data_IF_807242219863
#
_entry.id   IF_807242219863
#
_cell.length_a   1.000
_cell.length_b   1.000
_cell.length_c   1.000
_cell.angle_alpha   90.00
_cell.angle_beta   90.00
_cell.angle_gamma   90.00
#
_symmetry.space_group_name_H-M   'P 1'
#
loop_
_entity.id
_entity.type
_entity.pdbx_description
1 polymer ?
#
# COMPACT_ATOMS: atom_id res chain seq x y z
N UNK A 1 48.78 -1.38 -60.22
CA UNK A 1 47.89 -1.48 -58.89
C UNK A 1 48.42 -0.47 -58.14
N UNK A 2 48.33 1.15 -58.26
CA UNK A 2 48.18 2.16 -57.48
C UNK A 2 46.80 2.30 -56.96
N UNK A 3 47.20 2.64 -55.68
CA UNK A 3 46.89 2.53 -54.40
C UNK A 3 46.53 4.10 -53.91
N UNK A 4 45.44 5.26 -54.19
CA UNK A 4 45.86 6.76 -53.41
C UNK A 4 45.21 6.42 -52.24
N UNK A 5 46.18 6.86 -51.47
CA UNK A 5 45.94 7.32 -50.07
C UNK A 5 45.23 8.68 -50.17
N UNK A 6 43.88 9.06 -49.51
CA UNK A 6 43.26 10.83 -49.55
C UNK A 6 43.33 11.42 -48.10
N UNK A 7 44.29 11.78 -47.89
CA UNK A 7 44.28 12.51 -46.65
C UNK A 7 43.61 13.39 -46.35
N UNK A 8 42.18 13.09 -45.43
CA UNK A 8 41.40 14.26 -45.43
C UNK A 8 41.93 15.03 -44.08
N UNK A 9 42.18 16.84 -44.73
CA UNK A 9 42.68 17.53 -43.67
C UNK A 9 41.56 17.96 -43.28
N UNK A 10 41.71 18.08 -41.38
CA UNK A 10 40.26 18.71 -40.98
C UNK A 10 40.17 20.54 -40.83
N UNK A 11 39.24 20.95 -40.97
CA UNK A 11 39.63 22.10 -40.64
C UNK A 11 39.51 22.71 -39.20
N UNK A 12 40.76 23.52 -39.31
CA UNK A 12 41.22 24.28 -37.91
C UNK A 12 40.19 25.10 -37.26
N UNK A 13 39.32 24.93 -36.49
CA UNK A 13 38.16 26.19 -36.08
C UNK A 13 39.21 26.64 -34.77
N UNK A 14 39.15 28.06 -35.31
CA UNK A 14 40.09 28.89 -34.19
C UNK A 14 38.90 29.43 -33.21
N UNK A 15 38.56 29.58 -32.08
CA UNK A 15 37.83 29.21 -30.92
C UNK A 15 37.94 30.73 -30.34
N UNK A 16 37.50 31.72 -29.94
CA UNK A 16 37.97 33.11 -29.67
C UNK A 16 38.03 32.89 -28.17
N UNK A 17 39.44 32.78 -27.72
CA UNK A 17 39.52 32.58 -26.12
C UNK A 17 38.90 33.89 -25.30
N UNK A 18 37.64 33.19 -24.84
CA UNK A 18 36.87 34.58 -23.74
C UNK A 18 37.63 34.14 -22.32
N UNK A 19 38.56 34.68 -22.08
CA UNK A 19 38.99 35.17 -20.93
C UNK A 19 38.15 35.67 -20.12
N UNK A 20 37.10 34.07 -19.37
CA UNK A 20 36.08 34.42 -18.11
C UNK A 20 36.79 34.91 -16.70
N UNK A 21 36.05 35.54 -15.73
CA UNK A 21 36.98 35.31 -14.42
C UNK A 21 37.08 33.76 -14.32
N UNK A 22 38.33 33.39 -13.42
CA UNK A 22 38.56 31.94 -13.43
C UNK A 22 37.55 31.62 -11.90
N UNK A 23 36.51 31.46 -11.93
CA UNK A 23 35.75 30.51 -10.74
C UNK A 23 36.48 29.19 -10.19
N UNK A 24 37.20 29.74 -9.39
CA UNK A 24 37.82 28.18 -7.94
C UNK A 24 36.66 27.08 -7.90
N UNK A 25 36.31 26.17 -8.55
CA UNK A 25 35.87 25.44 -7.98
C UNK A 25 36.34 25.27 -6.94
N UNK A 26 35.19 25.04 -5.83
CA UNK A 26 35.21 24.56 -4.50
C UNK A 26 35.77 22.48 -4.99
N UNK A 27 37.28 22.55 -4.63
CA UNK A 27 37.65 21.13 -4.24
C UNK A 27 36.88 20.34 -3.23
N UNK A 28 35.82 19.90 -3.16
CA UNK A 28 35.01 19.04 -2.18
C UNK A 28 35.83 17.64 -1.96
N UNK A 29 36.80 17.95 -0.68
CA UNK A 29 37.54 16.86 -0.49
C UNK A 29 36.66 16.03 0.44
N UNK A 30 36.09 15.09 -0.32
CA UNK A 30 35.12 13.87 0.94
C UNK A 30 36.46 13.08 1.72
N UNK A 31 36.61 13.41 2.92
CA UNK A 31 36.98 12.76 3.87
C UNK A 31 36.60 10.96 3.93
N UNK A 32 37.27 9.77 3.64
CA UNK A 32 36.73 8.74 4.04
C UNK A 32 36.23 8.81 5.08
N UNK A 33 36.58 9.31 6.36
CA UNK A 33 36.03 9.39 7.48
C UNK A 33 34.64 9.51 7.96
N UNK A 34 33.95 10.09 7.05
CA UNK A 34 31.78 9.92 6.94
C UNK A 34 31.69 9.21 6.84
N UNK A 35 32.23 8.23 6.38
CA UNK A 35 31.94 6.93 5.91
C UNK A 35 31.35 5.88 6.49
N UNK A 36 32.22 6.14 7.50
CA UNK A 36 31.76 4.75 8.83
C UNK A 36 31.07 5.61 10.17
N UNK A 37 30.06 6.47 10.07
CA UNK A 37 29.14 6.39 10.64
C UNK A 37 27.73 5.35 10.52
N UNK A 38 28.28 4.60 11.14
CA UNK A 38 27.69 2.66 11.38
C UNK A 38 26.43 3.56 12.45
N UNK A 39 25.51 3.75 11.49
CA UNK A 39 23.93 3.91 11.88
C UNK A 39 23.67 3.15 12.78
N UNK A 40 23.74 3.01 14.47
CA UNK A 40 23.65 2.23 15.44
C UNK A 40 21.76 2.00 15.14
N UNK A 41 21.56 0.81 15.29
CA UNK A 41 20.31 0.26 15.28
C UNK A 41 19.26 1.08 16.12
N UNK A 42 19.61 1.34 16.90
CA UNK A 42 18.65 2.20 17.57
C UNK A 42 18.52 3.49 17.10
N UNK A 43 19.31 4.02 16.28
CA UNK A 43 18.30 5.45 15.78
C UNK A 43 17.14 4.89 14.49
N UNK A 44 17.17 3.59 14.22
CA UNK A 44 16.42 3.05 12.85
C UNK A 44 15.08 2.77 14.06
N UNK A 45 14.71 2.05 15.14
CA UNK A 45 13.77 1.79 15.74
C UNK A 45 13.09 3.33 16.13
N UNK A 46 13.78 4.29 16.10
CA UNK A 46 13.02 5.51 16.59
C UNK A 46 12.33 6.00 15.12
N UNK A 47 13.16 5.63 14.05
CA UNK A 47 12.25 5.82 12.81
C UNK A 47 11.22 5.17 12.33
N UNK A 48 10.44 4.24 13.13
CA UNK A 48 9.74 3.44 12.83
C UNK A 48 8.09 4.08 13.12
N UNK A 49 8.28 4.97 14.21
CA UNK A 49 6.86 5.80 14.10
C UNK A 49 6.34 7.10 13.47
N UNK A 50 7.45 7.70 13.06
CA UNK A 50 7.90 8.32 12.31
C UNK A 50 7.20 7.99 10.39
N UNK A 51 8.23 6.53 10.11
CA UNK A 51 7.35 6.05 9.11
C UNK A 51 5.91 5.51 9.15
N UNK A 52 5.06 5.48 9.98
CA UNK A 52 4.23 4.82 10.34
C UNK A 52 3.63 5.92 10.12
N UNK A 53 3.37 7.12 10.91
CA UNK A 53 3.16 8.51 11.14
C UNK A 53 2.91 8.81 9.32
N UNK A 54 3.70 8.72 8.27
CA UNK A 54 3.38 9.31 7.15
C UNK A 54 2.83 8.28 6.51
N UNK A 55 2.75 6.96 6.96
CA UNK A 55 1.54 6.20 6.00
C UNK A 55 0.70 6.49 6.44
N UNK A 56 -0.05 6.76 7.80
CA UNK A 56 -1.16 7.09 7.84
C UNK A 56 -1.89 8.54 7.49
N UNK A 57 -0.43 9.59 7.19
CA UNK A 57 -1.33 10.54 6.77
C UNK A 57 -1.68 10.17 5.39
N UNK A 58 -0.64 9.52 4.44
CA UNK A 58 -1.11 9.13 3.05
C UNK A 58 -2.37 8.14 3.03
N UNK A 59 -2.66 7.68 4.05
CA UNK A 59 -4.13 6.76 3.81
C UNK A 59 -5.27 7.92 3.91
N UNK A 60 -5.34 8.95 5.18
CA UNK A 60 -6.62 9.67 5.50
C UNK A 60 -6.31 10.15 4.37
N UNK A 61 -5.36 11.11 3.44
CA UNK A 61 -5.46 12.21 2.45
C UNK A 61 -6.01 11.45 1.10
N UNK A 62 -5.91 10.76 0.85
CA UNK A 62 -6.39 9.57 -0.35
C UNK A 62 -7.98 9.29 -0.47
N UNK A 63 -8.38 10.45 -1.01
CA UNK A 63 -10.02 10.18 -1.73
C UNK A 63 -10.01 8.32 -1.84
N UNK A 64 -9.29 7.71 -2.60
CA UNK A 64 -10.06 6.58 -3.01
C UNK A 64 -9.85 5.60 -1.86
N UNK A 65 -9.18 5.82 -0.68
CA UNK A 65 -9.03 5.12 0.60
C UNK A 65 -10.87 5.10 1.16
N UNK A 66 -11.20 6.39 0.95
CA UNK A 66 -12.48 7.00 1.51
C UNK A 66 -13.94 5.99 0.75
N UNK A 67 -13.42 5.73 -0.50
CA UNK A 67 -14.47 5.31 -1.52
C UNK A 67 -14.15 4.15 -1.36
N UNK A 68 -13.20 3.54 -1.30
CA UNK A 68 -13.04 2.03 -0.42
C UNK A 68 -13.82 1.55 0.62
N UNK A 69 -13.96 2.18 1.65
CA UNK A 69 -14.43 2.06 2.83
C UNK A 69 -15.87 2.51 2.69
N UNK A 70 -16.47 3.11 1.78
CA UNK A 70 -17.82 3.36 1.66
C UNK A 70 -18.25 2.13 0.73
N UNK A 71 -17.31 1.58 -0.27
CA UNK A 71 -17.85 0.63 -0.93
C UNK A 71 -18.28 -0.56 -0.20
N UNK A 72 -16.69 -0.74 0.94
CA UNK A 72 -17.14 -1.82 1.99
C UNK A 72 -18.39 -1.74 2.57
N UNK A 73 -18.82 -0.95 3.32
CA UNK A 73 -20.01 -0.45 4.11
C UNK A 73 -21.36 -0.86 2.96
N UNK A 74 -21.20 0.21 1.64
CA UNK A 74 -22.57 -0.41 1.01
C UNK A 74 -22.72 -2.09 0.61
N UNK A 75 -21.75 -2.80 0.40
CA UNK A 75 -21.54 -4.16 0.07
C UNK A 75 -21.77 -5.36 0.91
N UNK A 76 -21.64 -4.53 2.53
CA UNK A 76 -21.95 -5.33 3.63
C UNK A 76 -23.31 -5.09 3.87
N UNK A 77 -23.83 -4.02 4.12
CA UNK A 77 -25.08 -3.57 4.23
C UNK A 77 -26.54 -4.11 3.44
N UNK A 78 -25.43 -4.21 1.69
CA UNK A 78 -26.14 -4.97 0.96
C UNK A 78 -26.78 -6.20 0.82
N UNK A 79 -25.60 -6.78 1.04
CA UNK A 79 -25.58 -8.35 0.89
C UNK A 79 -26.77 -9.00 2.16
N UNK A 80 -25.98 -8.45 3.29
CA UNK A 80 -26.59 -8.87 4.68
C UNK A 80 -28.02 -8.73 4.83
N UNK A 81 -28.33 -7.22 4.09
CA UNK A 81 -29.83 -6.76 4.37
C UNK A 81 -30.82 -7.43 3.64
N UNK A 82 -30.04 -7.95 1.99
CA UNK A 82 -31.29 -8.46 1.40
C UNK A 82 -31.24 -10.05 1.40
N UNK A 83 -29.99 -10.35 2.14
CA UNK A 83 -30.03 -11.64 2.68
C UNK A 83 -31.17 -11.79 3.69
N UNK A 84 -31.08 -10.87 4.90
CA UNK A 84 -32.31 -11.06 5.91
C UNK A 84 -33.48 -10.06 5.12
N UNK A 85 -33.69 -9.85 4.24
CA UNK A 85 -34.83 -9.48 3.68
C UNK A 85 -35.51 -10.76 3.19
N UNK A 86 -34.52 -11.44 2.80
CA UNK A 86 -35.58 -12.95 1.60
C UNK A 86 -35.36 -14.05 2.55
N UNK A 87 -34.51 -14.36 3.68
CA UNK A 87 -34.53 -15.23 4.67
C UNK A 87 -36.36 -15.47 4.89
N UNK A 88 -36.60 -16.85 4.66
CA UNK A 88 -37.85 -17.58 4.95
C UNK A 88 -37.63 -18.35 6.22
N UNK A 89 -35.85 -18.79 6.49
CA UNK A 89 -36.06 -19.55 7.65
C UNK A 89 -35.75 -18.50 9.05
N UNK A 90 -36.41 -18.84 9.82
CA UNK A 90 -36.57 -17.81 11.33
C UNK A 90 -35.22 -17.98 12.28
N UNK A 91 -34.62 -19.34 11.75
CA UNK A 91 -33.20 -19.75 12.33
C UNK A 91 -31.90 -18.83 11.92
N UNK A 92 -32.27 -17.98 11.21
CA UNK A 92 -31.02 -17.46 10.92
C UNK A 92 -30.67 -15.84 11.17
N UNK A 93 -29.34 -16.00 12.48
CA UNK A 93 -28.83 -15.10 12.89
C UNK A 93 -28.03 -14.06 12.05
N UNK A 94 -28.09 -12.33 12.72
CA UNK A 94 -27.16 -11.38 12.02
C UNK A 94 -25.59 -12.06 12.07
N UNK A 95 -25.56 -12.45 12.79
CA UNK A 95 -24.03 -13.12 12.90
C UNK A 95 -23.19 -14.41 12.12
N UNK A 96 -24.67 -14.70 11.24
CA UNK A 96 -24.43 -16.07 10.34
C UNK A 96 -24.03 -15.03 8.57
N UNK A 97 -25.39 -14.08 8.29
CA UNK A 97 -25.19 -12.92 7.33
C UNK A 97 -24.48 -12.36 7.47
N UNK A 98 -23.33 -11.68 8.21
CA UNK A 98 -22.31 -11.09 8.11
C UNK A 98 -21.17 -11.63 7.23
N UNK A 99 -21.20 -13.04 7.69
CA UNK A 99 -20.45 -14.06 6.69
C UNK A 99 -20.29 -13.87 5.35
N UNK A 100 -21.56 -13.86 4.19
CA UNK A 100 -21.43 -13.85 2.97
C UNK A 100 -21.02 -12.39 2.11
N UNK A 101 -20.79 -11.21 2.70
CA UNK A 101 -19.81 -10.53 2.09
C UNK A 101 -18.41 -10.32 2.42
N UNK A 102 -18.11 -11.18 3.01
CA UNK A 102 -16.18 -11.18 3.40
C UNK A 102 -15.70 -11.48 2.46
N UNK A 103 -16.32 -12.54 1.51
CA UNK A 103 -14.85 -12.42 0.30
C UNK A 103 -14.78 -11.45 -0.69
N UNK A 104 -16.03 -10.60 -0.85
CA UNK A 104 -16.17 -9.34 -1.37
C UNK A 104 -15.05 -8.15 -1.05
N UNK A 105 -15.12 -8.25 0.52
CA UNK A 105 -14.49 -7.15 1.53
C UNK A 105 -13.09 -7.76 1.52
N UNK A 106 -12.56 -9.02 1.86
CA UNK A 106 -11.68 -9.48 1.72
C UNK A 106 -10.63 -9.11 0.50
N UNK A 107 -11.30 -9.30 -1.25
CA UNK A 107 -11.09 -8.54 -2.47
C UNK A 107 -10.46 -7.41 -2.51
N UNK A 108 -11.59 -6.48 -1.96
CA UNK A 108 -11.06 -4.97 -1.58
C UNK A 108 -9.60 -4.46 -0.80
N UNK A 109 -9.63 -5.72 0.21
CA UNK A 109 -8.43 -5.61 1.06
C UNK A 109 -7.29 -5.79 0.25
N UNK A 110 -7.48 -7.16 0.04
CA UNK A 110 -6.11 -7.02 -1.20
C UNK A 110 -5.77 -6.36 -2.20
N UNK A 111 -6.77 -5.88 -2.80
CA UNK A 111 -6.46 -4.39 -4.00
C UNK A 111 -5.82 -4.10 -3.42
N UNK A 112 -6.53 -2.82 -2.28
CA UNK A 112 -5.57 -1.67 -1.65
C UNK A 112 -4.50 -2.21 -1.35
N UNK A 113 -4.02 -3.66 -0.35
CA UNK A 113 -3.04 -4.35 -0.12
C UNK A 113 -2.02 -3.23 -1.27
N UNK A 114 -2.37 -4.21 -2.27
CA UNK A 114 -1.36 -4.37 -4.04
C UNK A 114 -1.36 -2.85 -4.24
N UNK A 115 -1.92 -1.50 -4.37
CA UNK A 115 -2.33 -0.39 -5.04
C UNK A 115 -1.34 0.48 -3.53
N UNK A 116 -1.14 -0.12 -2.77
CA UNK A 116 -0.36 0.59 -1.90
C UNK A 116 1.25 1.00 -1.86
N UNK A 117 1.27 -0.53 -2.51
CA UNK A 117 2.72 -0.96 -2.90
C UNK A 117 3.18 -0.20 -4.23
N UNK A 118 2.26 -0.63 -4.95
CA UNK A 118 2.53 -0.38 -6.45
C UNK A 118 2.00 0.73 -7.30
N UNK A 119 1.50 1.85 -6.11
CA UNK A 119 1.29 3.58 -6.69
C UNK A 119 2.13 3.86 -6.09
N UNK A 120 3.38 3.58 -5.76
CA UNK A 120 4.54 4.35 -5.16
C UNK A 120 5.55 3.96 -6.45
N UNK A 121 5.46 2.51 -6.36
CA UNK A 121 6.70 2.14 -7.25
C UNK A 121 6.42 2.55 -8.60
N UNK A 122 5.28 2.54 -9.16
CA UNK A 122 4.83 3.14 -10.62
C UNK A 122 4.90 4.52 -10.61
N UNK A 123 4.77 5.18 -9.23
CA UNK A 123 5.07 7.00 -9.40
C UNK A 123 6.76 7.24 -8.78
N UNK A 124 7.85 6.65 -9.48
CA UNK A 124 8.80 6.69 -8.60
C UNK A 124 9.26 6.95 -7.27
N UNK A 125 8.04 7.42 -6.64
CA UNK A 125 8.42 7.57 -5.12
C UNK A 125 9.09 6.78 -4.15
N UNK A 126 9.06 5.53 -4.22
CA UNK A 126 9.68 4.06 -3.98
C UNK A 126 11.51 4.31 -3.98
N UNK A 127 11.54 5.06 -4.67
CA UNK A 127 13.13 5.28 -4.77
C UNK A 127 13.96 6.29 -4.27
N UNK A 128 12.98 7.43 -4.37
CA UNK A 128 13.32 8.29 -3.53
C UNK A 128 13.07 8.43 -1.70
N UNK A 129 12.28 7.43 -1.43
CA UNK A 129 11.96 7.18 0.07
C UNK A 129 13.13 5.96 -0.21
N UNK A 130 13.63 5.06 -0.58
CA UNK A 130 14.28 4.40 -0.65
C UNK A 130 16.01 5.14 -0.22
N UNK A 131 16.18 6.09 -1.18
CA UNK A 131 17.70 6.84 -1.43
C UNK A 131 17.41 7.55 0.15
N UNK A 132 16.51 8.44 0.52
CA UNK A 132 16.28 8.84 1.84
C UNK A 132 16.48 7.97 3.43
N UNK A 133 16.02 6.69 3.21
CA UNK A 133 16.22 5.87 4.28
C UNK A 133 16.75 4.55 4.12
N UNK A 134 18.21 4.14 3.98
CA UNK A 134 19.16 3.16 3.74
C UNK A 134 18.44 1.70 4.39
N UNK A 135 17.65 1.94 5.61
CA UNK A 135 17.28 0.89 6.42
C UNK A 135 16.20 0.28 5.63
N UNK A 136 15.69 -0.65 4.73
CA UNK A 136 15.01 -1.34 3.97
C UNK A 136 13.77 -1.80 4.82
N UNK A 137 14.21 -2.46 5.86
CA UNK A 137 13.26 -3.04 7.42
C UNK A 137 12.42 -1.83 7.69
N UNK A 138 12.80 -0.89 7.63
CA UNK A 138 11.85 0.34 8.83
C UNK A 138 10.59 0.24 7.49
N UNK A 139 10.79 0.27 6.35
CA UNK A 139 9.89 0.91 5.30
C UNK A 139 8.57 -0.06 4.87
N UNK A 140 9.48 -1.65 4.98
CA UNK A 140 8.85 -2.77 5.23
C UNK A 140 7.72 -2.81 6.30
N UNK A 141 8.16 -3.02 7.40
CA UNK A 141 7.99 -2.85 8.49
C UNK A 141 6.51 -1.85 8.59
N UNK A 142 6.28 -0.29 8.45
CA UNK A 142 5.81 0.82 8.34
C UNK A 142 4.43 -0.12 7.14
N UNK A 143 4.73 -0.32 6.08
CA UNK A 143 3.40 -0.90 4.70
C UNK A 143 3.01 -1.86 6.11
N UNK A 144 3.63 -3.16 6.49
CA UNK A 144 2.71 -4.27 6.72
C UNK A 144 1.96 -4.15 7.82
N UNK A 145 2.44 -2.95 8.80
CA UNK A 145 1.13 -2.79 10.03
C UNK A 145 0.69 -2.14 9.00
N UNK A 146 0.55 -0.88 8.31
CA UNK A 146 -0.48 0.06 8.21
C UNK A 146 -1.60 -0.64 7.51
N UNK A 147 -0.90 -1.85 6.09
CA UNK A 147 -1.74 -2.78 5.18
C UNK A 147 -2.43 -3.41 6.54
N UNK A 148 -2.08 -3.93 7.37
CA UNK A 148 -3.03 -4.67 8.35
C UNK A 148 -4.19 -4.31 9.34
N UNK A 149 -3.53 -2.77 9.37
CA UNK A 149 -4.74 -1.56 9.84
C UNK A 149 -5.24 -1.50 9.12
N UNK A 150 -5.28 -1.28 7.97
CA UNK A 150 -6.75 -0.94 6.73
C UNK A 150 -7.32 -2.16 6.01
N UNK A 151 -6.61 -3.33 6.29
CA UNK A 151 -7.69 -4.43 6.66
C UNK A 151 -8.50 -4.91 7.99
N UNK A 152 -7.85 -4.53 8.84
CA UNK A 152 -8.78 -4.56 9.91
C UNK A 152 -9.84 -3.25 10.07
N UNK A 153 -9.98 -1.97 9.47
CA UNK A 153 -10.25 -1.09 8.83
C UNK A 153 -11.55 -1.72 8.09
N UNK A 154 -11.68 -2.10 7.31
CA UNK A 154 -12.12 -2.83 5.96
C UNK A 154 -13.20 -3.63 6.88
N UNK A 155 -12.54 -4.48 7.32
CA UNK A 155 -13.44 -5.87 8.03
C UNK A 155 -14.23 -5.39 9.36
N UNK A 156 -13.75 -4.04 9.77
CA UNK A 156 -14.46 -3.53 11.00
C UNK A 156 -15.65 -3.02 10.24
N UNK A 157 -15.44 -2.05 8.95
CA UNK A 157 -16.38 -1.46 8.45
C UNK A 157 -17.33 -2.28 7.75
N UNK A 158 -17.28 -3.27 7.36
CA UNK A 158 -17.78 -4.11 6.66
C UNK A 158 -18.76 -4.86 7.57
N UNK A 159 -18.57 -5.11 8.40
CA UNK A 159 -18.68 -6.26 9.61
C UNK A 159 -20.04 -4.90 10.18
N UNK A 160 -19.85 -4.20 10.58
CA UNK A 160 -20.85 -3.00 11.09
C UNK A 160 -21.79 -2.71 10.48
N UNK A 161 -21.41 -2.59 9.12
CA UNK A 161 -22.61 -2.53 8.27
C UNK A 161 -23.47 -3.74 8.00
N UNK A 162 -22.53 -5.18 7.47
CA UNK A 162 -23.07 -6.12 7.57
C UNK A 162 -24.70 -6.24 8.64
N UNK A 163 -23.93 -6.17 10.19
CA UNK A 163 -24.69 -6.45 11.07
C UNK A 163 -26.01 -4.84 10.92
N UNK A 164 -25.86 -3.98 10.45
CA UNK A 164 -27.01 -3.01 10.13
C UNK A 164 -27.85 -3.08 9.45
N UNK A 165 -26.83 -3.80 7.92
CA UNK A 165 -28.29 -4.37 6.75
C UNK A 165 -29.34 -5.69 7.20
N UNK A 166 -28.39 -6.59 8.13
CA UNK A 166 -29.11 -7.59 8.62
C UNK A 166 -30.29 -7.52 9.38
N UNK A 167 -30.05 -6.45 10.65
CA UNK A 167 -30.86 -5.72 11.51
C UNK A 167 -32.43 -5.05 11.06
N UNK A 168 -31.99 -4.22 10.25
CA UNK A 168 -32.67 -3.60 8.84
C UNK A 168 -33.89 -4.64 8.33
N UNK A 169 -33.28 -5.86 8.15
CA UNK A 169 -33.52 -7.12 7.49
C UNK A 169 -34.73 -7.54 8.30
N UNK A 170 -34.73 -7.37 9.87
CA UNK A 170 -35.34 -8.03 10.86
C UNK A 170 -34.66 -9.08 11.07
N UNK A 171 -33.40 -9.53 10.97
CA UNK A 171 -33.04 -10.30 11.59
C UNK A 171 -32.60 -9.93 12.85
N UNK A 172 -32.46 -11.07 14.18
CA UNK A 172 -31.91 -10.85 15.30
C UNK A 172 -30.74 -11.37 15.46
N UNK A 173 -29.81 -10.64 16.26
CA UNK A 173 -28.29 -10.43 16.04
C UNK A 173 -27.33 -11.81 16.89
N UNK A 174 -28.12 -12.52 17.00
CA UNK A 174 -27.83 -14.00 17.77
C UNK A 174 -26.84 -13.30 19.20
N UNK A 175 -26.47 -14.73 19.44
CA UNK A 175 -25.50 -15.03 20.97
C UNK A 175 -23.94 -14.09 20.42
N UNK A 176 -23.90 -13.61 21.94
CA UNK A 176 -22.86 -12.57 22.31
C UNK A 176 -21.66 -13.42 21.62
N UNK A 177 -21.75 -14.48 22.21
CA UNK A 177 -20.17 -15.30 22.28
C UNK A 177 -19.79 -16.08 20.61
N UNK A 178 -20.76 -16.20 20.02
CA UNK A 178 -20.38 -16.54 18.39
C UNK A 178 -20.40 -15.15 17.84
N UNK A 179 -21.02 -14.26 17.76
CA UNK A 179 -21.09 -13.21 17.70
C UNK A 179 -19.38 -12.61 17.48
N UNK A 180 -18.89 -13.13 18.70
CA UNK A 180 -17.33 -12.10 18.64
C UNK A 180 -16.29 -13.66 18.38
N UNK A 181 -16.80 -14.71 18.20
CA UNK A 181 -15.55 -15.66 17.57
C UNK A 181 -15.77 -15.46 16.47
N UNK A 182 -16.82 -15.28 15.63
CA UNK A 182 -17.14 -14.99 13.88
C UNK A 182 -16.30 -13.46 13.56
N UNK A 183 -16.50 -12.50 14.57
CA UNK A 183 -16.40 -11.07 14.22
C UNK A 183 -14.55 -11.42 14.12
N UNK A 184 -13.93 -11.96 15.37
CA UNK A 184 -12.44 -11.96 15.38
C UNK A 184 -11.70 -12.45 14.20
N UNK A 185 -12.34 -14.19 13.67
CA UNK A 185 -11.80 -14.62 12.08
C UNK A 185 -12.53 -13.50 11.16
N UNK A 186 -13.05 -13.02 11.32
CA UNK A 186 -13.61 -12.24 9.34
C UNK A 186 -12.62 -10.78 9.91
N UNK A 187 -12.52 -10.60 10.87
CA UNK A 187 -11.37 -9.39 10.69
C UNK A 187 -9.42 -9.55 10.59
N UNK A 188 -9.29 -11.08 10.98
CA UNK A 188 -7.92 -11.98 11.23
C UNK A 188 -7.95 -12.32 9.45
N UNK A 189 -8.99 -12.58 8.81
CA UNK A 189 -9.33 -12.98 7.55
C UNK A 189 -8.84 -11.83 6.58
N UNK A 190 -9.92 -10.79 6.78
CA UNK A 190 -9.78 -9.53 6.14
C UNK A 190 -8.60 -8.93 6.04
N UNK A 191 -7.72 -8.47 7.31
CA UNK A 191 -6.05 -8.16 7.29
C UNK A 191 -5.18 -9.30 6.72
N UNK A 192 -5.45 -10.48 6.70
CA UNK A 192 -4.24 -10.88 6.14
C UNK A 192 -4.62 -11.22 4.51
N UNK A 193 -5.79 -11.16 4.08
CA UNK A 193 -6.04 -10.83 2.64
C UNK A 193 -5.28 -9.52 2.16
N UNK A 194 -5.14 -8.27 3.24
CA UNK A 194 -4.68 -6.91 2.89
C UNK A 194 -3.24 -6.86 2.73
N UNK A 195 -2.47 -8.06 3.94
CA UNK A 195 -1.00 -8.86 3.68
C UNK A 195 -0.72 -9.46 2.32
N UNK A 196 -1.69 -10.12 2.06
CA UNK A 196 -1.51 -10.95 0.86
C UNK A 196 -1.43 -10.04 -0.53
N UNK A 197 -2.35 -9.11 -0.14
CA UNK A 197 -2.67 -8.00 -0.92
C UNK A 197 -1.04 -7.17 -1.68
N UNK A 198 -0.67 -6.81 -0.54
CA UNK A 198 1.05 -5.98 -0.21
C UNK A 198 1.96 -6.74 -0.70
N UNK A 199 1.97 -7.85 -0.26
CA UNK A 199 2.49 -9.62 -0.97
C UNK A 199 3.12 -9.51 -2.42
N UNK A 200 1.93 -9.72 -2.67
CA UNK A 200 1.93 -10.09 -3.92
C UNK A 200 2.31 -8.62 -4.80
N UNK A 201 1.67 -6.90 -4.43
CA UNK A 201 2.37 -6.27 -5.33
C UNK A 201 3.84 -5.48 -5.38
N UNK A 202 4.23 -6.44 -3.97
CA UNK A 202 6.00 -6.31 -3.83
C UNK A 202 6.58 -7.06 -4.50
N UNK A 203 5.66 -8.40 -5.71
CA UNK A 203 6.51 -9.20 -6.35
C UNK A 203 6.28 -8.52 -7.98
N UNK A 204 5.31 -8.15 -8.16
CA UNK A 204 4.42 -8.14 -9.39
C UNK A 204 4.87 -6.46 -9.84
N UNK A 205 4.98 -5.50 -9.37
CA UNK A 205 5.32 -3.99 -9.54
C UNK A 205 4.52 -3.63 -10.35
N UNK A 206 3.58 -3.81 -10.97
CA UNK A 206 2.38 -3.34 -11.79
C UNK A 206 1.17 -3.72 -11.07
N UNK A 207 -0.11 -2.47 -11.11
CA UNK A 207 -1.01 -2.94 -10.36
C UNK A 207 -1.98 -4.06 -11.03
N UNK A 208 -2.09 -3.60 -12.31
CA UNK A 208 -3.05 -4.41 -12.87
C UNK A 208 -2.64 -5.61 -13.70
N UNK A 209 -1.61 -6.02 -13.38
CA UNK A 209 -1.16 -7.37 -13.50
C UNK A 209 -0.94 -8.33 -12.03
N UNK A 210 -0.96 -7.17 -10.81
CA UNK A 210 -0.89 -7.68 -9.71
C UNK A 210 -2.73 -8.08 -9.49
N UNK A 211 -3.28 -7.51 -9.90
CA UNK A 211 -4.91 -7.25 -9.66
C UNK A 211 -5.72 -8.19 -10.42
N UNK A 212 -5.47 -8.54 -11.69
CA UNK A 212 -5.74 -9.68 -12.37
C UNK A 212 -5.26 -11.24 -11.98
N UNK A 213 -4.17 -11.38 -11.02
CA UNK A 213 -3.31 -12.73 -10.62
C UNK A 213 -4.06 -13.12 -9.29
N UNK A 214 -5.15 -12.15 -8.69
CA UNK A 214 -5.92 -12.29 -7.38
C UNK A 214 -6.86 -12.55 -7.71
#
# INVERSE_FOLDING_TARGET
MTTTSSTITSPTINSPTISGPTISSPTITWTTSDRTAVRTRSGDVRAVPNALRSEWIKLTALRANKWILAMTAVIGALIAGVLAATATDATLTASELFIYPLPLVAMLAAVTGILMFTGEAQHGTLAVTLAARPARWVIVTAKTVTAAAIGLALGATGMVAGFAGAAIGGVELGSGSALTSRALWALLYISLAALIGLGVGMIVRHSAAAISGL
#
